data_IF_061418837806
#
_entry.id   IF_061418837806
#
_cell.length_a   1.000
_cell.length_b   1.000
_cell.length_c   1.000
_cell.angle_alpha   90.00
_cell.angle_beta   90.00
_cell.angle_gamma   90.00
#
_symmetry.space_group_name_H-M   'P 1'
#
loop_
_entity.id
_entity.type
_entity.pdbx_description
1 polymer ?
#
# COMPACT_ATOMS: atom_id res chain seq x y z
N UNK A 1 5.35 -68.79 50.05
CA UNK A 1 5.86 -68.12 49.24
C UNK A 1 5.05 -67.51 48.45
N UNK A 2 4.14 -66.48 48.86
CA UNK A 2 3.07 -65.76 48.27
C UNK A 2 2.86 -63.95 48.65
N UNK A 3 3.72 -63.67 49.38
CA UNK A 3 3.70 -61.75 49.81
C UNK A 3 4.31 -60.68 48.53
N UNK A 4 5.11 -61.41 47.96
CA UNK A 4 5.73 -60.94 46.64
C UNK A 4 4.64 -60.34 45.46
N UNK A 5 3.68 -61.04 44.99
CA UNK A 5 3.31 -60.81 44.04
C UNK A 5 1.73 -59.84 44.52
N UNK A 6 1.62 -59.74 45.59
CA UNK A 6 0.61 -59.10 46.39
C UNK A 6 1.31 -57.60 46.70
N UNK A 7 2.50 -57.21 46.71
CA UNK A 7 3.00 -56.09 46.73
C UNK A 7 3.31 -55.50 45.43
N UNK A 8 3.75 -56.56 44.50
CA UNK A 8 3.85 -55.63 42.92
C UNK A 8 2.55 -55.44 42.39
N UNK A 9 1.41 -56.10 42.65
CA UNK A 9 0.46 -55.47 42.22
C UNK A 9 -0.02 -54.29 43.17
N UNK A 10 -0.13 -54.33 44.04
CA UNK A 10 -0.20 -52.63 45.01
C UNK A 10 0.66 -51.77 44.82
N UNK A 11 1.79 -51.59 44.81
CA UNK A 11 2.87 -50.94 43.62
C UNK A 11 2.40 -50.73 42.46
N UNK A 12 1.87 -51.23 41.72
CA UNK A 12 0.96 -51.00 40.25
C UNK A 12 -0.20 -50.00 40.43
N UNK A 13 -0.96 -50.86 41.59
CA UNK A 13 -2.16 -49.99 41.45
C UNK A 13 -2.16 -49.01 42.41
N UNK A 14 -0.99 -48.80 42.75
CA UNK A 14 -0.76 -46.93 43.38
C UNK A 14 0.05 -45.84 42.45
N UNK A 15 0.71 -47.19 41.74
CA UNK A 15 1.76 -46.20 40.08
C UNK A 15 0.23 -45.85 39.20
N UNK A 16 -0.71 -46.29 39.56
CA UNK A 16 -1.87 -46.06 38.50
C UNK A 16 -3.04 -45.00 38.94
N UNK A 17 -2.96 -45.19 40.12
CA UNK A 17 -3.63 -43.86 41.11
C UNK A 17 -3.16 -42.79 40.82
N UNK A 18 -1.50 -42.44 41.24
CA UNK A 18 -1.23 -41.32 40.96
C UNK A 18 -1.02 -41.13 39.53
N UNK A 19 -1.42 -41.68 38.25
CA UNK A 19 -1.76 -41.17 37.25
C UNK A 19 -3.42 -40.84 37.00
N UNK A 20 -3.90 -41.33 37.78
CA UNK A 20 -5.41 -40.95 37.52
C UNK A 20 -6.07 -39.87 38.75
N UNK A 21 -5.20 -39.58 39.74
CA UNK A 21 -5.07 -38.24 40.29
C UNK A 21 -4.52 -36.84 39.53
N UNK A 22 -4.34 -36.66 38.57
CA UNK A 22 -3.94 -35.90 37.82
C UNK A 22 -5.76 -35.14 37.39
N UNK A 23 -6.30 -34.73 38.36
CA UNK A 23 -7.93 -34.11 38.29
C UNK A 23 -7.33 -32.79 37.77
N UNK A 24 -7.83 -32.35 36.33
CA UNK A 24 -7.83 -31.42 36.04
C UNK A 24 -7.03 -30.05 36.00
N UNK A 25 -5.52 -30.51 35.73
CA UNK A 25 -4.41 -29.82 35.35
C UNK A 25 -4.85 -29.39 33.61
N UNK A 26 -5.48 -28.30 33.55
CA UNK A 26 -6.01 -27.94 32.67
C UNK A 26 -4.90 -27.72 31.77
N UNK A 27 -4.56 -28.73 30.66
CA UNK A 27 -3.05 -28.28 30.18
C UNK A 27 -3.34 -27.00 29.59
N UNK A 28 -2.38 -25.91 30.06
CA UNK A 28 -2.22 -24.99 29.58
C UNK A 28 -2.01 -25.00 27.76
N UNK A 29 -2.86 -24.70 27.48
CA UNK A 29 -2.88 -24.72 25.91
C UNK A 29 -1.67 -23.75 25.58
N UNK A 30 -0.49 -24.46 25.86
CA UNK A 30 0.75 -23.78 25.40
C UNK A 30 0.51 -22.54 24.23
N UNK A 31 0.28 -21.18 24.27
CA UNK A 31 -0.02 -20.33 22.70
C UNK A 31 1.31 -21.13 22.10
N UNK A 32 0.72 -21.48 20.92
CA UNK A 32 1.94 -21.21 19.80
C UNK A 32 2.21 -20.96 19.44
N UNK A 33 3.86 -20.40 19.88
CA UNK A 33 4.21 -19.43 19.18
C UNK A 33 3.96 -18.61 17.80
N UNK A 34 3.12 -20.01 16.38
CA UNK A 34 2.70 -19.73 15.40
C UNK A 34 1.14 -19.03 15.89
N UNK A 35 0.70 -19.14 16.98
CA UNK A 35 -0.90 -18.52 17.05
C UNK A 35 -0.57 -17.27 17.19
N UNK A 36 0.49 -16.86 17.88
CA UNK A 36 0.86 -15.41 18.62
C UNK A 36 1.46 -14.81 17.30
N UNK A 37 2.29 -15.78 15.98
CA UNK A 37 2.77 -15.08 15.08
C UNK A 37 1.69 -14.32 13.76
N UNK A 38 0.88 -15.42 13.98
CA UNK A 38 -0.24 -15.19 12.84
C UNK A 38 -1.62 -14.59 13.84
N UNK A 39 -1.55 -13.73 14.76
CA UNK A 39 -2.36 -12.70 15.25
C UNK A 39 -1.80 -11.48 15.16
N UNK A 40 -0.13 -11.84 15.01
CA UNK A 40 0.72 -10.32 14.73
C UNK A 40 0.67 -9.72 13.52
N UNK A 41 0.33 -10.68 12.72
CA UNK A 41 0.63 -10.83 11.34
C UNK A 41 -0.89 -10.11 10.63
N UNK A 42 -1.78 -10.91 11.61
CA UNK A 42 -3.29 -10.04 11.51
C UNK A 42 -3.61 -8.68 11.67
N UNK A 43 -3.25 -8.56 13.12
CA UNK A 43 -3.07 -7.00 13.48
C UNK A 43 -2.04 -5.95 12.60
N UNK A 44 -0.87 -6.45 11.86
CA UNK A 44 -0.47 -5.92 11.09
C UNK A 44 -1.01 -5.30 10.07
N UNK A 45 -1.01 -6.02 9.64
CA UNK A 45 -2.23 -6.47 7.92
C UNK A 45 -3.42 -4.71 8.14
N UNK A 46 -4.60 -5.14 9.44
CA UNK A 46 -5.29 -4.83 9.93
C UNK A 46 -4.93 -3.28 10.23
N UNK A 47 -3.91 -3.05 10.50
CA UNK A 47 -3.19 -1.57 10.91
C UNK A 47 -2.81 -0.55 9.66
N UNK A 48 -2.09 -1.50 8.73
CA UNK A 48 -1.85 -1.29 7.11
C UNK A 48 -2.79 -0.60 6.45
N UNK A 49 -4.08 -1.35 6.73
CA UNK A 49 -5.36 -1.51 5.72
C UNK A 49 -5.73 0.00 6.47
N UNK A 50 -5.91 0.07 7.51
CA UNK A 50 -6.70 1.35 8.10
C UNK A 50 -6.02 2.28 8.01
N UNK A 51 -4.54 2.08 7.78
CA UNK A 51 -3.99 3.68 7.65
C UNK A 51 -4.06 3.54 6.06
N UNK A 52 -4.06 3.03 5.58
CA UNK A 52 -4.60 3.10 3.91
C UNK A 52 -5.60 3.91 3.54
N UNK A 53 -6.63 3.51 4.02
CA UNK A 53 -7.97 3.73 3.91
C UNK A 53 -8.08 4.98 4.40
N UNK A 54 -7.75 5.57 5.68
CA UNK A 54 -7.83 7.14 6.42
C UNK A 54 -7.09 8.02 5.31
N UNK A 55 -6.04 7.55 5.32
CA UNK A 55 -5.14 8.92 4.16
C UNK A 55 -4.98 8.94 2.57
N UNK A 56 -5.71 7.58 2.47
CA UNK A 56 -6.39 7.89 0.88
C UNK A 56 -7.55 8.73 0.99
N UNK A 57 -8.51 8.56 2.04
CA UNK A 57 -10.06 9.43 2.43
C UNK A 57 -9.19 10.80 2.55
N UNK A 58 -7.75 11.16 2.91
CA UNK A 58 -7.79 12.40 3.05
C UNK A 58 -7.56 13.25 1.54
N UNK A 59 -7.11 12.27 0.79
CA UNK A 59 -6.79 12.84 -0.95
C UNK A 59 -7.79 12.92 -1.61
N UNK A 60 -8.71 11.93 -1.26
CA UNK A 60 -9.92 12.09 -2.23
C UNK A 60 -11.06 13.00 -1.94
N UNK A 61 -10.99 13.65 -0.97
CA UNK A 61 -11.64 14.39 -0.59
C UNK A 61 -11.05 15.48 1.05
N UNK A 62 -10.05 16.43 0.81
CA UNK A 62 -9.10 17.11 1.58
C UNK A 62 -10.18 17.99 2.64
N UNK A 63 -10.83 18.32 1.90
CA UNK A 63 -11.77 19.43 3.07
C UNK A 63 -13.11 18.57 3.68
N UNK A 64 -13.05 18.22 3.25
CA UNK A 64 -14.06 16.37 3.90
C UNK A 64 -13.74 15.92 5.36
N UNK A 65 -12.20 15.47 5.06
CA UNK A 65 -11.55 15.52 6.10
C UNK A 65 -11.09 16.10 6.80
N UNK A 66 -10.33 17.05 6.48
CA UNK A 66 -9.23 18.20 7.36
C UNK A 66 -9.84 19.30 7.72
N UNK A 67 -10.97 19.56 7.32
CA UNK A 67 -12.17 21.02 7.55
C UNK A 67 -11.72 21.84 6.59
N UNK A 68 -12.90 22.73 6.61
CA UNK A 68 -13.16 23.64 5.18
C UNK A 68 -11.79 24.54 5.54
N UNK A 69 -11.18 25.41 6.62
CA UNK A 69 -10.72 25.84 6.73
C UNK A 69 -8.74 25.65 6.99
N UNK A 70 -9.13 24.44 6.49
CA UNK A 70 -7.22 23.83 7.21
C UNK A 70 -6.42 24.19 5.29
N UNK A 71 -5.17 24.95 5.94
CA UNK A 71 -4.45 24.99 5.18
C UNK A 71 -3.06 23.93 4.64
N UNK A 72 -3.63 22.65 4.92
CA UNK A 72 -3.40 21.49 4.75
C UNK A 72 -4.26 20.38 3.80
N UNK A 73 -5.63 20.68 3.64
CA UNK A 73 -6.26 20.50 2.86
C UNK A 73 -6.10 21.51 1.64
N UNK A 74 -6.29 22.65 1.76
CA UNK A 74 -5.39 23.43 0.25
C UNK A 74 -4.37 22.82 -0.49
N UNK A 75 -3.67 22.83 0.49
CA UNK A 75 -1.99 22.57 -0.06
C UNK A 75 -1.63 21.19 -1.06
N UNK A 76 -3.00 19.94 -0.12
CA UNK A 76 -3.19 18.88 -0.95
C UNK A 76 -3.95 18.99 -2.58
N UNK A 77 -5.32 20.10 -2.48
CA UNK A 77 -5.69 20.67 -3.66
C UNK A 77 -4.93 21.31 -4.74
N UNK A 78 -4.06 21.74 -4.19
CA UNK A 78 -3.49 22.56 -4.91
C UNK A 78 -2.14 21.72 -5.49
N UNK A 79 -1.64 20.86 -4.99
CA UNK A 79 -0.42 19.45 -5.74
C UNK A 79 -1.46 18.53 -6.50
N UNK A 80 -2.83 18.52 -6.39
CA UNK A 80 -3.69 17.72 -6.92
C UNK A 80 -3.83 18.38 -8.32
N UNK A 81 -3.72 19.53 -8.09
CA UNK A 81 -4.29 20.36 -9.18
C UNK A 81 -3.00 20.89 -10.64
N UNK A 82 -1.83 20.55 -9.51
CA UNK A 82 -0.41 20.99 -10.35
C UNK A 82 -0.38 19.49 -11.00
N UNK A 83 -0.62 18.74 -10.84
CA UNK A 83 -0.23 17.05 -11.28
C UNK A 83 -1.29 16.75 -12.24
N UNK A 84 -2.78 17.12 -12.17
CA UNK A 84 -3.55 17.26 -13.13
C UNK A 84 -3.32 17.81 -14.18
N UNK A 85 -2.97 19.06 -14.15
CA UNK A 85 -2.20 19.86 -14.99
C UNK A 85 -0.82 19.26 -16.04
N UNK A 86 0.38 19.44 -15.23
CA UNK A 86 1.08 18.50 -15.63
C UNK A 86 0.96 16.88 -16.54
N UNK A 87 -0.04 16.16 -16.17
CA UNK A 87 -0.68 15.40 -16.98
C UNK A 87 -1.57 15.86 -17.99
N UNK A 88 -2.24 16.63 -18.45
CA UNK A 88 -2.98 17.21 -19.12
C UNK A 88 -2.00 17.44 -20.37
N UNK A 89 -0.60 18.73 -19.89
CA UNK A 89 0.53 18.61 -20.64
C UNK A 89 0.63 17.86 -21.45
N UNK A 90 1.57 16.91 -20.30
CA UNK A 90 2.04 15.21 -20.89
C UNK A 90 0.89 14.43 -22.08
N UNK A 91 -0.28 14.92 -21.80
CA UNK A 91 -1.08 13.60 -22.44
C UNK A 91 -1.14 14.56 -23.73
N UNK A 92 -1.62 16.21 -23.90
CA UNK A 92 -1.64 16.63 -25.09
C UNK A 92 -0.73 16.81 -26.30
N UNK A 93 0.77 16.86 -25.74
CA UNK A 93 1.80 16.41 -26.41
C UNK A 93 1.72 15.07 -27.10
N UNK A 94 1.58 14.27 -26.18
CA UNK A 94 1.29 12.64 -27.24
C UNK A 94 0.60 12.63 -27.87
N UNK A 95 -1.20 13.29 -27.46
CA UNK A 95 -1.95 13.19 -28.93
C UNK A 95 -1.46 13.60 -29.85
N UNK A 96 -0.44 14.82 -30.21
CA UNK A 96 -0.31 15.71 -31.23
C UNK A 96 0.72 14.57 -31.72
N UNK A 97 1.93 14.08 -31.04
CA UNK A 97 2.57 12.82 -32.00
C UNK A 97 1.89 11.64 -32.39
N UNK A 98 0.61 11.12 -31.82
CA UNK A 98 -0.21 9.96 -32.45
C UNK A 98 -0.81 10.66 -33.51
N UNK A 99 -1.18 11.65 -33.57
CA UNK A 99 -2.20 12.29 -34.99
C UNK A 99 -1.23 12.51 -36.18
N UNK A 100 0.13 12.52 -36.01
CA UNK A 100 1.44 12.87 -37.03
C UNK A 100 1.93 11.30 -37.34
N UNK A 101 1.40 10.04 -36.48
CA UNK A 101 2.16 8.58 -36.75
C UNK A 101 1.58 8.24 -38.09
N UNK A 102 2.67 7.58 -38.96
CA UNK A 102 1.48 6.90 -40.07
C UNK A 102 2.10 8.12 -41.22
N UNK A 103 1.57 9.27 -41.19
CA UNK A 103 2.18 10.25 -42.11
C UNK A 103 3.55 10.91 -42.94
N UNK A 104 4.61 10.14 -42.78
CA UNK A 104 6.09 10.31 -43.72
C UNK A 104 7.00 11.28 -42.59
N UNK A 105 6.51 11.10 -41.10
CA UNK A 105 6.04 12.07 -39.77
C UNK A 105 7.40 13.00 -40.08
N UNK A 106 7.84 13.70 -40.37
CA UNK A 106 9.60 14.00 -40.30
C UNK A 106 9.92 14.50 -38.70
N UNK A 107 8.48 15.12 -38.38
CA UNK A 107 8.52 15.78 -37.37
C UNK A 107 7.66 15.25 -35.98
N UNK A 108 8.16 14.76 -34.60
CA UNK A 108 7.42 14.59 -34.15
C UNK A 108 8.19 15.14 -32.57
N UNK A 109 7.70 15.25 -31.25
CA UNK A 109 8.63 15.73 -30.24
C UNK A 109 8.49 14.22 -29.75
N UNK A 110 9.89 14.30 -29.47
CA UNK A 110 11.32 13.68 -28.91
C UNK A 110 11.20 13.63 -27.82
N UNK A 111 10.88 14.43 -26.95
CA UNK A 111 11.00 14.80 -25.15
C UNK A 111 10.02 15.61 -24.76
N UNK A 112 9.40 15.40 -23.85
CA UNK A 112 8.22 16.25 -23.11
C UNK A 112 8.98 16.69 -21.76
N UNK A 113 9.60 17.72 -21.57
CA UNK A 113 9.75 18.32 -19.76
C UNK A 113 8.76 18.91 -19.18
N UNK A 114 8.51 18.69 -18.01
CA UNK A 114 7.88 19.36 -17.49
C UNK A 114 7.73 19.91 -15.69
N UNK A 115 8.34 21.11 -15.64
CA UNK A 115 8.67 21.85 -14.39
C UNK A 115 7.21 21.95 -13.43
N UNK A 116 7.47 20.73 -12.82
CA UNK A 116 6.54 20.95 -11.71
C UNK A 116 6.82 21.06 -10.32
N UNK A 117 5.82 21.85 -9.14
CA UNK A 117 6.30 22.67 -8.04
C UNK A 117 6.82 20.92 -7.50
N UNK A 118 5.06 19.84 -7.51
CA UNK A 118 6.07 18.49 -6.84
C UNK A 118 7.20 18.31 -6.82
N UNK A 119 7.96 18.12 -7.89
CA UNK A 119 9.27 17.77 -7.59
C UNK A 119 10.43 18.38 -6.92
N UNK A 120 9.73 19.74 -6.54
CA UNK A 120 10.34 20.20 -4.83
C UNK A 120 9.95 19.80 -4.02
N UNK A 121 8.94 19.26 -3.66
CA UNK A 121 8.96 18.55 -2.46
C UNK A 121 9.35 17.74 -1.77
N UNK A 122 10.11 17.22 -0.67
CA UNK A 122 10.78 16.06 -0.63
C UNK A 122 9.84 15.05 0.18
N UNK A 123 8.49 15.26 0.47
CA UNK A 123 7.48 14.32 0.69
C UNK A 123 6.85 13.55 -0.29
N UNK A 124 7.52 13.98 -1.93
CA UNK A 124 7.00 13.49 -3.03
C UNK A 124 7.96 12.34 -3.79
N UNK A 125 9.07 13.14 -3.75
CA UNK A 125 10.13 12.71 -4.64
C UNK A 125 11.35 11.45 -3.38
N UNK A 126 11.70 11.54 -2.02
CA UNK A 126 11.79 10.98 -1.60
C UNK A 126 11.49 10.20 -0.33
N UNK A 127 9.87 10.63 -0.11
CA UNK A 127 9.21 10.58 1.37
C UNK A 127 8.32 9.50 1.06
N UNK A 128 8.23 9.13 -0.23
CA UNK A 128 7.04 7.90 -0.47
C UNK A 128 5.54 8.53 -0.45
N UNK A 129 5.09 9.75 -0.26
CA UNK A 129 3.66 10.15 -0.40
C UNK A 129 2.94 10.63 -1.67
N UNK A 130 3.73 10.42 -2.98
CA UNK A 130 3.44 10.43 -4.31
C UNK A 130 2.11 9.66 -4.45
N UNK A 131 2.39 7.99 -4.30
CA UNK A 131 1.31 7.45 -4.59
C UNK A 131 0.35 8.04 -4.25
N UNK A 132 0.13 8.61 -3.19
CA UNK A 132 -1.38 9.10 -2.99
C UNK A 132 -1.96 10.16 -4.22
N UNK A 133 -1.22 10.94 -4.49
CA UNK A 133 -1.27 12.22 -5.50
C UNK A 133 -1.77 11.37 -7.35
N UNK A 134 -0.52 10.03 -7.26
CA UNK A 134 -0.63 9.32 -8.20
C UNK A 134 -2.37 8.33 -8.25
N UNK A 135 -2.69 7.97 -6.96
CA UNK A 135 -4.06 7.21 -6.91
C UNK A 135 -5.28 8.15 -7.16
N UNK A 136 -5.05 9.52 -6.73
CA UNK A 136 -6.03 10.13 -6.62
C UNK A 136 -6.25 10.35 -8.30
N UNK A 137 -4.91 10.73 -9.25
CA UNK A 137 -5.55 11.30 -10.84
C UNK A 137 -6.02 9.71 -11.06
N UNK A 138 -5.75 8.89 -11.26
CA UNK A 138 -5.88 7.34 -11.22
C UNK A 138 -7.24 6.66 -11.32
N UNK A 139 -8.00 7.31 -10.07
CA UNK A 139 -9.39 6.96 -10.05
C UNK A 139 -10.52 8.17 -10.04
N UNK A 140 -9.59 9.25 -9.61
CA UNK A 140 -10.67 10.57 -9.44
C UNK A 140 -11.00 11.08 -10.90
N UNK A 141 -9.81 11.40 -11.53
CA UNK A 141 -9.88 11.92 -12.62
C UNK A 141 -9.91 11.08 -13.88
N UNK A 142 -10.17 9.61 -13.25
CA UNK A 142 -9.77 8.37 -14.73
C UNK A 142 -8.27 8.77 -15.74
N UNK A 143 -7.17 9.46 -15.56
CA UNK A 143 -5.92 9.29 -15.98
C UNK A 143 -5.41 8.22 -15.65
N UNK A 144 -5.59 7.47 -16.80
CA UNK A 144 -4.94 6.03 -17.08
C UNK A 144 -4.33 5.55 -17.80
N UNK A 145 -4.05 6.76 -18.64
CA UNK A 145 -3.54 6.20 -19.91
C UNK A 145 -1.69 6.73 -19.83
N UNK A 146 -1.03 7.33 -18.90
CA UNK A 146 0.33 7.74 -18.55
C UNK A 146 0.06 7.67 -17.14
N UNK A 147 1.17 6.83 -16.30
CA UNK A 147 1.52 7.31 -15.02
C UNK A 147 2.61 7.97 -14.80
N UNK A 148 2.36 8.85 -13.71
CA UNK A 148 3.66 9.90 -13.43
C UNK A 148 4.72 8.96 -12.20
N UNK A 149 5.87 9.58 -11.97
CA UNK A 149 6.90 9.18 -11.52
C UNK A 149 7.82 10.64 -11.59
N UNK A 150 8.70 10.27 -10.35
CA UNK A 150 9.76 11.29 -10.21
C UNK A 150 11.42 10.58 -10.97
N UNK A 151 12.18 11.03 -11.84
CA UNK A 151 12.84 10.78 -11.75
C UNK A 151 14.28 11.66 -11.86
N UNK A 152 15.33 11.32 -11.18
CA UNK A 152 16.19 12.23 -11.06
C UNK A 152 17.63 12.55 -12.05
N UNK A 153 17.55 13.90 -12.13
CA UNK A 153 18.18 14.74 -13.48
C UNK A 153 19.50 15.21 -13.00
N UNK A 154 20.85 15.44 -13.02
CA UNK A 154 21.98 15.84 -12.88
C UNK A 154 21.16 16.82 -11.18
N UNK A 155 21.13 15.69 -10.30
CA UNK A 155 21.03 16.36 -8.72
C UNK A 155 19.54 17.01 -8.61
N UNK A 156 18.46 17.07 -9.75
CA UNK A 156 17.34 17.18 -9.28
C UNK A 156 16.53 16.59 -10.05
N UNK A 157 15.32 16.56 -8.76
CA UNK A 157 14.19 15.92 -9.54
C UNK A 157 13.52 16.13 -10.49
N UNK A 158 13.04 15.10 -11.70
CA UNK A 158 12.19 15.90 -12.71
C UNK A 158 10.41 14.88 -12.26
N UNK A 159 9.45 15.40 -12.94
CA UNK A 159 8.29 14.87 -12.98
C UNK A 159 7.79 14.12 -14.16
N UNK A 160 8.08 12.54 -14.51
CA UNK A 160 8.34 12.32 -15.67
C UNK A 160 6.68 11.25 -15.98
N UNK A 161 6.73 11.21 -16.93
CA UNK A 161 5.13 10.45 -17.37
C UNK A 161 5.85 8.87 -18.02
N UNK A 162 5.23 7.49 -18.54
CA UNK A 162 5.42 6.45 -18.25
C UNK A 162 3.97 6.09 -19.15
N UNK A 163 3.65 5.46 -20.21
CA UNK A 163 2.64 4.88 -20.70
C UNK A 163 2.30 4.01 -19.66
N UNK A 164 0.75 3.83 -19.37
CA UNK A 164 0.72 2.80 -18.50
C UNK A 164 0.97 1.31 -18.90
N UNK A 165 1.08 1.23 -20.00
CA UNK A 165 1.49 -0.35 -20.44
C UNK A 165 3.09 -0.64 -20.31
N UNK A 166 3.44 0.05 -19.50
CA UNK A 166 5.58 -0.14 -19.15
C UNK A 166 5.51 0.18 -17.95
N UNK A 167 4.41 0.41 -16.89
CA UNK A 167 4.33 0.71 -15.74
C UNK A 167 4.05 -0.90 -14.67
N UNK A 168 4.73 -0.97 -14.10
CA UNK A 168 4.59 -1.80 -13.16
C UNK A 168 4.17 -1.19 -11.71
N UNK A 169 3.42 -1.75 -10.92
CA UNK A 169 3.20 -1.06 -9.01
C UNK A 169 4.13 -2.38 -8.81
N UNK A 170 5.06 -2.28 -7.75
CA UNK A 170 6.32 -3.21 -7.56
C UNK A 170 5.98 -2.93 -5.58
N UNK A 171 6.18 -4.09 -5.09
CA UNK A 171 6.24 -4.20 -3.25
C UNK A 171 5.02 -3.26 -2.60
N UNK A 172 5.16 -2.00 -1.93
CA UNK A 172 4.02 -1.57 -1.06
C UNK A 172 3.17 -1.04 -1.98
N UNK A 173 3.70 0.05 -2.76
CA UNK A 173 2.84 0.30 -3.95
C UNK A 173 1.43 -0.48 -4.69
N UNK A 174 1.61 -1.26 -5.19
CA UNK A 174 0.99 -2.12 -5.24
C UNK A 174 0.25 -2.82 -4.21
N UNK A 175 0.09 -3.00 -2.95
CA UNK A 175 -0.29 -3.30 -2.07
C UNK A 175 -1.66 -2.24 -1.63
N UNK A 176 -1.32 -0.63 -1.49
CA UNK A 176 -1.69 0.47 -1.22
C UNK A 176 -2.66 0.48 -2.74
N UNK A 177 -2.60 0.32 -3.88
CA UNK A 177 -3.10 0.40 -4.82
C UNK A 177 -4.38 -0.59 -4.56
N UNK A 178 -4.01 -1.97 -4.66
CA UNK A 178 -4.97 -2.73 -4.26
C UNK A 178 -5.71 -2.50 -3.27
N UNK A 179 -5.60 -1.79 -1.61
CA UNK A 179 -6.02 -1.63 -0.89
C UNK A 179 -7.28 -0.67 -1.34
N UNK A 180 -6.87 0.68 -1.72
CA UNK A 180 -7.51 1.64 -1.98
C UNK A 180 -8.55 1.06 -3.04
N UNK A 181 -8.35 0.32 -4.15
CA UNK A 181 -9.21 -0.23 -5.25
C UNK A 181 -10.27 -1.00 -4.54
N UNK A 182 -9.70 -1.88 -3.80
CA UNK A 182 -10.54 -2.91 -3.21
C UNK A 182 -12.11 -2.19 -2.27
N UNK A 183 -11.21 -1.33 -1.55
CA UNK A 183 -12.17 -0.21 -0.10
C UNK A 183 -13.18 0.77 -1.04
N UNK A 184 -12.72 1.57 -1.65
CA UNK A 184 -13.63 2.92 -2.66
C UNK A 184 -14.03 2.41 -3.95
N UNK A 185 -13.66 1.52 -4.79
CA UNK A 185 -13.80 1.21 -5.99
C UNK A 185 -14.29 -0.27 -6.69
N UNK A 186 -14.59 -1.21 -5.90
CA UNK A 186 -14.85 -2.46 -6.34
C UNK A 186 -16.25 -2.46 -6.28
#
# INVERSE_FOLDING_TARGET
MTEKIQDAISAFSDKLKRISGFSDAVLKKDVSEDEILEEKIRHSAQALRSNVVNTYRIYKSPFAALGKNSSRAASIEEDEQALFEAYSLFAGAMELNKKNEGKNAATYISRVEIASPLAKKACYTVGGQFIWLFLWLYFEKNCRDYFPYFCEREKSWELCFKKSANFLFEGHEKEVFEIVKREFYS
#
